data_IF_528776817166
#
_entry.id   IF_528776817166
#
_cell.length_a   1.000
_cell.length_b   1.000
_cell.length_c   1.000
_cell.angle_alpha   90.00
_cell.angle_beta   90.00
_cell.angle_gamma   90.00
#
_symmetry.space_group_name_H-M   'P 1'
#
loop_
_entity.id
_entity.type
_entity.pdbx_description
1 polymer ?
#
# COMPACT_ATOMS: atom_id res chain seq x y z
N UNK A 1 -31.30 10.73 21.62
CA UNK A 1 -30.52 10.26 21.03
C UNK A 1 -30.95 8.41 20.30
N UNK A 2 -31.07 7.74 21.50
CA UNK A 2 -31.12 5.88 21.40
C UNK A 2 -32.46 5.82 21.06
N UNK A 3 -33.03 6.98 20.43
CA UNK A 3 -34.37 6.45 19.39
C UNK A 3 -34.42 6.52 18.04
N UNK A 4 -33.21 7.54 17.61
CA UNK A 4 -33.02 7.59 16.31
C UNK A 4 -32.22 6.68 15.38
N UNK A 5 -31.04 6.27 16.91
CA UNK A 5 -29.80 5.42 16.31
C UNK A 5 -30.45 3.44 15.70
N UNK A 6 -31.65 3.18 17.07
CA UNK A 6 -32.13 2.06 16.66
C UNK A 6 -33.18 2.09 15.42
N UNK A 7 -34.10 3.35 15.52
CA UNK A 7 -34.64 3.15 13.78
C UNK A 7 -33.66 3.09 12.39
N UNK A 8 -32.47 4.11 12.75
CA UNK A 8 -31.39 4.09 11.62
C UNK A 8 -31.21 2.86 11.37
N UNK A 9 -30.55 2.13 12.28
CA UNK A 9 -30.17 0.84 12.56
C UNK A 9 -31.12 -0.46 11.75
N UNK A 10 -32.01 -0.36 12.34
CA UNK A 10 -33.13 -1.62 11.86
C UNK A 10 -33.57 -1.16 10.42
N UNK A 11 -33.38 0.10 9.97
CA UNK A 11 -34.04 0.19 8.82
C UNK A 11 -32.24 0.08 7.43
N UNK A 12 -31.41 -0.14 7.96
CA UNK A 12 -30.31 -0.75 7.69
C UNK A 12 -29.98 -2.09 7.76
N UNK A 13 -30.53 -2.74 8.72
CA UNK A 13 -31.02 -4.26 8.72
C UNK A 13 -31.89 -5.26 7.50
N UNK A 14 -32.94 -4.03 7.56
CA UNK A 14 -34.01 -4.23 6.77
C UNK A 14 -33.09 -3.68 4.72
N UNK A 15 -32.29 -3.22 4.76
CA UNK A 15 -31.42 -3.03 3.25
C UNK A 15 -30.46 -4.55 3.05
N UNK A 16 -30.50 -5.49 4.46
CA UNK A 16 -29.08 -6.73 4.80
C UNK A 16 -27.94 -6.12 4.27
N UNK A 17 -27.93 -4.92 5.35
CA UNK A 17 -26.77 -4.63 5.77
C UNK A 17 -26.00 -5.10 7.00
N UNK A 18 -24.96 -5.86 7.26
CA UNK A 18 -24.34 -6.65 8.57
C UNK A 18 -23.95 -5.55 9.43
N UNK A 19 -24.87 -5.38 10.77
CA UNK A 19 -24.45 -4.29 11.63
C UNK A 19 -23.32 -5.34 12.75
N UNK A 20 -22.40 -4.08 13.28
CA UNK A 20 -21.25 -4.74 13.94
C UNK A 20 -21.40 -3.63 15.44
N UNK A 21 -21.46 -4.77 16.42
CA UNK A 21 -21.93 -3.71 17.60
C UNK A 21 -20.24 -3.64 18.48
N UNK A 22 -19.38 -4.32 18.02
CA UNK A 22 -17.88 -3.90 18.29
C UNK A 22 -17.15 -2.51 17.41
N UNK A 23 -15.86 -2.55 17.95
CA UNK A 23 -14.99 -1.16 17.24
C UNK A 23 -14.00 -2.13 16.05
N UNK A 24 -14.47 -1.68 14.93
CA UNK A 24 -13.34 -2.05 13.81
C UNK A 24 -12.01 -0.98 14.13
N UNK A 25 -10.43 -2.18 13.49
CA UNK A 25 -9.49 -1.43 13.38
C UNK A 25 -9.82 -0.39 12.31
N UNK A 26 -9.68 0.95 12.75
CA UNK A 26 -9.10 1.79 11.88
C UNK A 26 -8.15 2.18 10.99
N UNK A 27 -8.12 1.42 9.62
CA UNK A 27 -6.76 2.06 8.87
C UNK A 27 -7.38 3.30 7.66
N UNK A 28 -6.17 3.55 7.48
CA UNK A 28 -6.51 5.05 6.69
C UNK A 28 -5.34 4.65 5.47
N UNK A 29 -5.52 5.04 3.99
CA UNK A 29 -6.24 6.00 3.69
C UNK A 29 -5.84 6.62 1.73
N UNK A 30 -6.97 6.44 1.33
CA UNK A 30 -6.78 6.61 -0.11
C UNK A 30 -8.75 6.86 -0.55
N UNK A 31 -8.67 6.95 -2.17
CA UNK A 31 -9.64 7.04 -2.88
C UNK A 31 -11.27 6.67 -2.45
N UNK A 32 -11.04 5.38 -1.61
CA UNK A 32 -11.93 4.45 -1.18
C UNK A 32 -12.48 4.70 0.17
N UNK A 33 -11.83 5.77 0.82
CA UNK A 33 -11.64 6.66 2.31
C UNK A 33 -13.07 6.85 2.56
N UNK A 34 -14.16 7.26 1.87
CA UNK A 34 -15.31 8.08 2.08
C UNK A 34 -16.35 6.95 1.78
N UNK A 35 -15.89 5.85 1.17
CA UNK A 35 -17.18 4.65 0.92
C UNK A 35 -16.58 4.00 2.36
N UNK A 36 -15.41 3.36 2.67
CA UNK A 36 -15.03 3.33 3.96
C UNK A 36 -15.96 3.32 4.75
N UNK A 37 -15.81 4.78 5.30
CA UNK A 37 -16.26 6.03 6.43
C UNK A 37 -17.84 5.86 6.38
N UNK A 38 -18.89 6.05 5.46
CA UNK A 38 -20.02 5.89 5.27
C UNK A 38 -20.88 3.92 5.13
N UNK A 39 -20.02 3.27 5.02
CA UNK A 39 -19.69 1.86 5.43
C UNK A 39 -19.65 1.62 6.93
N UNK A 40 -18.73 2.44 7.25
CA UNK A 40 -18.70 2.05 8.89
C UNK A 40 -19.90 3.00 9.90
N UNK A 41 -20.30 4.54 9.21
CA UNK A 41 -21.41 4.89 9.56
C UNK A 41 -22.63 4.21 9.43
N UNK A 42 -22.69 3.21 8.68
CA UNK A 42 -24.15 2.02 8.50
C UNK A 42 -24.29 1.15 9.39
N UNK A 43 -22.95 0.42 9.28
CA UNK A 43 -22.55 -0.79 10.34
C UNK A 43 -22.42 -0.67 11.42
N UNK A 44 -21.68 0.14 11.87
CA UNK A 44 -20.95 -0.08 13.55
C UNK A 44 -22.15 1.24 14.17
N UNK A 45 -22.43 0.65 15.28
CA UNK A 45 -23.46 1.66 16.23
C UNK A 45 -22.49 2.37 17.49
N UNK A 46 -21.13 1.87 17.37
CA UNK A 46 -20.56 2.69 18.20
C UNK A 46 -19.66 3.69 17.73
N UNK A 47 -19.40 3.56 15.93
CA UNK A 47 -18.42 4.29 15.59
C UNK A 47 -19.42 5.43 14.52
N UNK A 48 -21.15 5.05 14.68
CA UNK A 48 -21.61 5.65 13.32
C UNK A 48 -21.62 6.92 13.08
N UNK A 49 -21.75 7.73 14.48
CA UNK A 49 -21.99 9.52 14.26
C UNK A 49 -20.38 9.97 13.66
N UNK A 50 -19.51 9.17 14.54
CA UNK A 50 -17.80 9.89 14.39
C UNK A 50 -17.70 9.48 12.62
N UNK A 51 -17.48 8.01 12.34
CA UNK A 51 -17.43 7.69 10.93
C UNK A 51 -18.52 8.83 9.92
N UNK A 52 -19.99 8.70 10.44
CA UNK A 52 -20.76 9.67 9.29
C UNK A 52 -20.39 11.41 9.61
N UNK A 53 -19.63 12.45 9.96
CA UNK A 53 -19.22 13.32 10.31
C UNK A 53 -17.77 13.30 9.83
N UNK A 54 -17.00 12.60 9.59
CA UNK A 54 -16.14 12.11 8.88
C UNK A 54 -16.11 11.95 7.48
N UNK A 55 -17.09 11.31 7.13
CA UNK A 55 -18.14 11.12 5.86
C UNK A 55 -18.39 12.21 5.06
N UNK A 56 -18.99 13.28 5.86
CA UNK A 56 -19.31 14.55 5.42
C UNK A 56 -17.88 15.36 5.01
N UNK A 57 -16.96 15.62 6.07
CA UNK A 57 -15.75 16.29 5.90
C UNK A 57 -14.94 15.70 4.54
N UNK A 58 -15.46 14.51 4.54
CA UNK A 58 -14.23 14.06 3.34
C UNK A 58 -15.23 14.22 1.92
N UNK A 59 -16.42 13.93 2.25
CA UNK A 59 -17.26 14.81 0.50
C UNK A 59 -17.21 15.98 0.45
N UNK A 60 -17.14 16.75 1.10
CA UNK A 60 -16.77 18.19 1.09
C UNK A 60 -15.38 18.70 0.68
N UNK A 61 -14.32 18.50 1.08
CA UNK A 61 -12.81 17.86 0.14
C UNK A 61 -12.95 17.86 -0.94
N UNK A 62 -13.99 16.70 -1.70
CA UNK A 62 -14.05 16.42 -2.92
C UNK A 62 -14.70 17.23 -3.26
N UNK A 63 -15.44 16.99 -4.34
CA UNK A 63 -16.22 17.62 -5.87
C UNK A 63 -17.46 16.86 -6.31
N UNK A 64 -17.62 16.05 -5.26
CA UNK A 64 -18.76 14.55 -5.60
C UNK A 64 -19.90 15.28 -4.40
N UNK A 65 -20.65 15.79 -5.27
CA UNK A 65 -22.41 16.38 -4.54
C UNK A 65 -22.62 14.82 -4.15
N UNK A 66 -22.95 13.86 -4.83
CA UNK A 66 -23.37 12.72 -4.74
C UNK A 66 -23.54 12.14 -3.34
N UNK A 67 -21.99 11.84 -2.71
CA UNK A 67 -21.42 10.92 -1.88
C UNK A 67 -21.51 12.42 -0.37
N UNK A 68 -21.71 13.84 -0.98
CA UNK A 68 -22.12 14.07 0.52
C UNK A 68 -23.57 13.93 0.46
N UNK A 69 -24.68 14.52 -0.15
CA UNK A 69 -25.78 13.58 -0.04
C UNK A 69 -25.72 12.81 0.28
N UNK A 70 -25.57 11.26 0.12
CA UNK A 70 -25.67 10.09 0.58
C UNK A 70 -25.51 10.14 2.14
N UNK A 71 -24.39 10.61 2.37
CA UNK A 71 -23.44 10.89 3.86
C UNK A 71 -24.36 11.61 5.00
N UNK A 72 -25.21 13.15 4.27
CA UNK A 72 -25.81 13.94 5.21
C UNK A 72 -27.30 12.52 5.10
N UNK A 73 -28.15 12.18 4.21
CA UNK A 73 -29.23 11.41 4.63
C UNK A 73 -28.90 10.19 5.36
N UNK A 74 -28.14 10.02 5.83
CA UNK A 74 -27.75 9.25 7.26
C UNK A 74 -27.26 9.77 8.00
N UNK A 75 -26.89 10.72 9.00
CA UNK A 75 -26.51 11.55 9.77
C UNK A 75 -27.76 12.10 10.24
N UNK A 76 -28.70 12.50 9.03
CA UNK A 76 -29.82 13.19 9.27
C UNK A 76 -31.10 12.43 10.03
N UNK A 77 -31.20 10.96 9.14
CA UNK A 77 -31.46 10.34 10.39
C UNK A 77 -31.06 9.44 11.34
N UNK A 78 -29.68 9.16 12.12
CA UNK A 78 -29.30 8.64 12.69
C UNK A 78 -29.28 9.57 13.91
N UNK A 79 -29.00 10.98 13.67
CA UNK A 79 -28.82 11.93 14.28
C UNK A 79 -29.28 13.60 14.21
N UNK A 80 -30.39 13.36 14.07
CA UNK A 80 -31.36 14.94 13.46
C UNK A 80 -30.43 16.03 14.33
N UNK A 81 -29.89 16.30 15.37
CA UNK A 81 -29.37 17.37 16.44
C UNK A 81 -28.22 17.66 15.97
N UNK A 82 -27.59 17.18 15.90
CA UNK A 82 -26.29 17.08 15.03
C UNK A 82 -25.79 18.60 13.86
N UNK A 83 -24.90 19.60 13.99
CA UNK A 83 -24.73 20.36 12.84
C UNK A 83 -24.75 19.85 11.78
N UNK A 84 -24.00 18.95 11.75
CA UNK A 84 -24.03 18.53 10.10
C UNK A 84 -25.19 17.70 9.45
N UNK A 85 -26.43 17.56 9.88
CA UNK A 85 -27.49 16.91 9.86
C UNK A 85 -28.32 18.15 9.31
N UNK A 86 -27.82 19.58 8.96
CA UNK A 86 -28.08 20.78 8.14
C UNK A 86 -27.58 20.31 7.04
N UNK A 87 -28.72 20.48 6.05
CA UNK A 87 -27.94 20.49 4.28
C UNK A 87 -27.67 21.69 4.11
N UNK A 88 -26.37 21.61 2.88
CA UNK A 88 -26.00 22.80 2.48
C UNK A 88 -25.88 22.82 1.47
N UNK A 89 -26.80 23.56 0.94
CA UNK A 89 -27.97 24.20 -0.19
C UNK A 89 -26.26 25.02 -0.92
N UNK A 90 -25.63 26.09 -0.01
CA UNK A 90 -24.74 26.76 -0.80
C UNK A 90 -23.25 26.21 -1.56
N UNK A 91 -22.94 24.86 -0.66
CA UNK A 91 -22.08 24.00 -0.85
C UNK A 91 -22.35 23.76 -2.23
N UNK A 92 -23.69 22.44 -2.50
CA UNK A 92 -24.26 22.18 -3.76
C UNK A 92 -24.35 23.17 -4.89
N UNK A 93 -24.74 24.30 -4.42
CA UNK A 93 -24.62 25.10 -5.83
C UNK A 93 -23.86 25.44 -6.04
N UNK A 94 -22.63 26.13 -5.51
CA UNK A 94 -21.40 26.55 -5.53
C UNK A 94 -20.26 25.36 -6.37
N UNK A 95 -20.58 24.21 -5.78
CA UNK A 95 -19.58 23.00 -6.44
C UNK A 95 -20.57 22.59 -7.47
N UNK A 96 -21.46 22.79 -7.68
CA UNK A 96 -22.30 22.34 -8.69
C UNK A 96 -21.64 23.00 -10.10
N UNK A 97 -21.80 24.42 -9.64
CA UNK A 97 -21.27 25.57 -10.83
C UNK A 97 -19.88 25.50 -11.38
N UNK A 98 -19.68 25.19 -10.29
CA UNK A 98 -17.51 25.38 -10.78
C UNK A 98 -17.29 23.87 -11.22
N UNK A 99 -18.17 22.54 -11.21
CA UNK A 99 -17.52 21.22 -11.73
C UNK A 99 -18.09 21.28 -12.71
N UNK A 100 -19.32 21.89 -13.47
CA UNK A 100 -19.46 22.33 -14.91
C UNK A 100 -19.15 23.34 -15.41
N UNK A 101 -18.38 24.30 -14.73
CA UNK A 101 -17.84 24.97 -15.81
C UNK A 101 -16.18 24.32 -16.10
N UNK A 102 -15.91 23.63 -14.92
CA UNK A 102 -14.24 22.88 -15.00
C UNK A 102 -14.24 22.09 -16.11
N UNK A 103 -15.57 21.24 -16.50
CA UNK A 103 -15.88 20.33 -17.59
C UNK A 103 -15.62 20.83 -18.84
N UNK A 104 -16.41 21.85 -19.18
CA UNK A 104 -16.53 22.84 -20.52
C UNK A 104 -15.36 23.24 -20.83
N UNK A 105 -14.58 23.61 -19.68
CA UNK A 105 -13.12 24.09 -19.74
C UNK A 105 -12.19 23.09 -20.69
N UNK A 106 -12.54 21.80 -19.94
CA UNK A 106 -11.56 20.79 -20.21
C UNK A 106 -11.87 20.24 -21.48
N UNK A 107 -13.34 20.42 -21.92
CA UNK A 107 -13.83 19.87 -23.23
C UNK A 107 -13.35 20.82 -24.37
N UNK A 108 -13.14 21.73 -23.91
CA UNK A 108 -12.72 22.72 -24.94
C UNK A 108 -11.45 22.35 -25.24
N UNK A 109 -10.65 22.57 -24.08
CA UNK A 109 -9.26 22.10 -24.35
C UNK A 109 -8.73 21.40 -25.32
N UNK A 110 -10.35 20.14 -24.67
CA UNK A 110 -9.37 18.63 -25.58
C UNK A 110 -9.92 18.77 -26.93
N UNK A 111 -11.37 19.95 -27.52
CA UNK A 111 -11.33 20.05 -28.63
C UNK A 111 -9.99 20.80 -29.52
N UNK A 112 -9.47 21.76 -28.70
CA UNK A 112 -8.24 21.98 -29.25
C UNK A 112 -6.91 21.72 -29.77
N UNK A 113 -6.99 20.38 -28.85
CA UNK A 113 -5.83 19.56 -28.83
C UNK A 113 -6.17 18.45 -30.37
N UNK A 114 -7.46 18.24 -30.07
CA UNK A 114 -7.42 17.18 -31.33
C UNK A 114 -7.74 17.98 -32.70
N UNK A 115 -7.67 19.63 -32.94
CA UNK A 115 -7.99 20.17 -33.76
C UNK A 115 -6.10 20.01 -34.42
N UNK A 116 -5.58 20.74 -33.20
CA UNK A 116 -3.79 20.64 -33.64
C UNK A 116 -3.43 19.19 -33.71
N UNK A 117 -4.01 17.94 -33.75
CA UNK A 117 -3.61 16.36 -34.29
C UNK A 117 -2.48 16.14 -33.38
N UNK A 118 -2.11 16.85 -31.97
CA UNK A 118 -1.28 16.28 -31.08
C UNK A 118 -1.57 15.26 -30.50
N UNK A 119 -1.15 14.06 -30.28
CA UNK A 119 -1.81 12.93 -30.45
C UNK A 119 -1.78 12.83 -28.33
N UNK A 120 -0.41 13.13 -28.03
CA UNK A 120 0.03 12.72 -26.68
C UNK A 120 -0.94 14.14 -25.67
N UNK A 121 -0.79 15.33 -26.07
CA UNK A 121 -1.95 15.92 -25.41
C UNK A 121 -3.54 15.78 -25.87
N UNK A 122 -3.95 14.90 -26.95
CA UNK A 122 -5.24 14.44 -26.78
C UNK A 122 -5.24 13.23 -25.57
N UNK A 123 -4.23 12.43 -25.72
CA UNK A 123 -4.36 11.32 -25.00
C UNK A 123 -4.19 12.37 -23.10
N UNK A 124 -3.63 12.98 -22.86
CA UNK A 124 -3.22 13.80 -21.83
C UNK A 124 -4.63 14.64 -21.23
N UNK A 125 -5.69 15.13 -22.21
CA UNK A 125 -6.39 15.85 -22.28
C UNK A 125 -7.72 14.71 -21.79
N UNK A 126 -7.78 13.61 -22.53
CA UNK A 126 -8.57 12.72 -22.26
C UNK A 126 -8.38 12.00 -20.82
N UNK A 127 -7.41 11.90 -20.12
CA UNK A 127 -7.05 11.56 -19.13
C UNK A 127 -7.33 12.59 -17.96
N UNK A 128 -7.34 13.70 -17.90
CA UNK A 128 -7.42 15.05 -17.17
C UNK A 128 -9.14 14.95 -17.23
N UNK A 129 -9.73 14.49 -18.17
CA UNK A 129 -11.39 14.90 -18.70
C UNK A 129 -12.29 13.43 -17.80
N UNK A 130 -11.26 12.35 -17.75
CA UNK A 130 -11.81 11.23 -17.27
C UNK A 130 -11.66 11.46 -15.51
N UNK A 131 -10.32 11.69 -15.50
CA UNK A 131 -9.89 11.87 -13.64
C UNK A 131 -10.52 12.59 -12.88
N UNK A 132 -11.21 14.11 -13.39
CA UNK A 132 -12.47 14.90 -13.22
C UNK A 132 -13.99 14.58 -13.26
N UNK A 133 -14.09 14.00 -14.12
CA UNK A 133 -15.21 12.86 -14.28
C UNK A 133 -15.55 12.22 -13.05
N UNK A 134 -14.43 11.49 -13.01
CA UNK A 134 -14.89 10.51 -12.07
C UNK A 134 -14.90 11.13 -10.36
N UNK A 135 -13.86 11.88 -10.56
CA UNK A 135 -14.07 12.89 -9.18
C UNK A 135 -15.36 13.78 -8.81
N UNK A 136 -16.04 13.87 -9.99
CA UNK A 136 -17.45 14.23 -9.78
C UNK A 136 -18.52 13.39 -9.35
N UNK A 137 -17.86 11.90 -9.59
CA UNK A 137 -18.60 10.71 -9.30
C UNK A 137 -19.56 10.08 -10.67
N UNK A 138 -19.18 10.83 -11.88
CA UNK A 138 -19.99 10.64 -13.40
C UNK A 138 -18.50 9.34 -13.81
N UNK A 139 -19.26 8.10 -13.24
CA UNK A 139 -18.74 6.94 -13.78
C UNK A 139 -18.39 6.32 -14.92
N UNK A 140 -19.81 6.62 -15.57
CA UNK A 140 -19.53 6.14 -17.37
C UNK A 140 -19.26 7.26 -18.19
N UNK A 141 -19.30 8.53 -17.88
CA UNK A 141 -18.29 9.24 -18.18
C UNK A 141 -16.73 9.21 -19.07
N UNK A 142 -16.28 9.11 -17.19
CA UNK A 142 -15.28 8.95 -16.87
C UNK A 142 -14.47 7.16 -17.78
N UNK A 143 -15.21 6.62 -17.62
CA UNK A 143 -14.64 5.22 -18.56
C UNK A 143 -15.12 5.50 -19.89
N UNK A 144 -15.70 6.19 -20.50
CA UNK A 144 -15.64 6.38 -21.66
C UNK A 144 -14.31 7.51 -22.26
N UNK A 145 -14.23 8.42 -21.44
CA UNK A 145 -13.41 9.22 -21.26
C UNK A 145 -11.56 8.64 -21.32
N UNK A 146 -11.30 7.67 -20.63
CA UNK A 146 -10.32 6.31 -20.46
C UNK A 146 -9.99 5.53 -21.90
N UNK A 147 -11.48 5.28 -21.93
CA UNK A 147 -11.77 4.33 -23.42
C UNK A 147 -10.95 5.22 -24.56
N UNK A 148 -10.71 6.65 -24.77
CA UNK A 148 -10.68 7.03 -25.88
C UNK A 148 -9.36 7.54 -25.34
N UNK A 149 -8.98 7.77 -24.09
CA UNK A 149 -7.46 7.55 -23.96
C UNK A 149 -6.65 6.05 -24.64
N UNK A 150 -7.39 5.75 -24.27
CA UNK A 150 -6.38 4.40 -25.07
C UNK A 150 -6.52 4.20 -26.67
N UNK A 151 -6.62 4.95 -27.18
CA UNK A 151 -6.60 4.80 -28.78
C UNK A 151 -5.65 5.19 -29.30
N UNK A 152 -4.97 6.60 -28.02
CA UNK A 152 -3.94 7.75 -28.79
C UNK A 152 -2.55 6.93 -28.06
N UNK A 153 -2.73 5.71 -27.15
CA UNK A 153 -1.72 5.28 -25.95
C UNK A 153 -1.14 4.67 -27.45
N UNK A 154 0.49 5.05 -27.48
CA UNK A 154 1.67 4.62 -27.90
C UNK A 154 2.58 3.85 -28.16
N UNK A 155 2.61 3.78 -26.61
CA UNK A 155 4.31 3.42 -25.25
C UNK A 155 3.30 1.95 -24.94
N UNK A 156 3.80 0.81 -24.13
CA UNK A 156 3.35 -0.38 -23.37
C UNK A 156 2.94 0.65 -22.08
N UNK A 157 4.06 1.93 -21.38
CA UNK A 157 3.34 2.13 -20.18
C UNK A 157 2.35 3.07 -20.39
N UNK A 158 1.69 3.77 -21.53
CA UNK A 158 0.28 4.12 -21.82
C UNK A 158 -0.44 3.39 -21.74
N UNK A 159 -0.28 1.73 -22.03
CA UNK A 159 -1.49 0.95 -22.32
C UNK A 159 -1.88 0.77 -20.63
N UNK A 160 -0.76 0.55 -19.89
CA UNK A 160 -0.98 0.18 -18.40
C UNK A 160 -1.37 1.02 -17.76
N UNK A 161 -0.74 2.50 -17.92
CA UNK A 161 -1.63 3.75 -17.02
C UNK A 161 -3.37 3.68 -17.43
N UNK A 162 -3.32 3.77 -18.67
CA UNK A 162 -4.87 3.16 -19.03
C UNK A 162 -5.39 2.33 -18.80
N UNK A 163 -5.43 1.12 -18.79
CA UNK A 163 -5.80 0.05 -17.70
C UNK A 163 -5.89 0.21 -16.31
N UNK A 164 -4.91 1.03 -15.55
CA UNK A 164 -5.02 1.09 -14.34
C UNK A 164 -6.08 2.14 -14.04
N UNK A 165 -6.51 3.44 -15.01
CA UNK A 165 -7.82 4.16 -14.49
C UNK A 165 -8.89 3.96 -14.68
N UNK A 166 -9.03 2.66 -15.89
CA UNK A 166 -10.08 2.28 -16.65
C UNK A 166 -10.50 0.74 -15.16
N UNK A 167 -9.46 0.11 -14.51
CA UNK A 167 -9.69 -0.71 -13.47
C UNK A 167 -10.30 0.06 -12.48
N UNK A 168 -9.67 1.36 -12.10
CA UNK A 168 -10.06 2.21 -10.57
C UNK A 168 -11.50 2.27 -11.26
N UNK A 169 -12.40 2.92 -12.25
CA UNK A 169 -13.46 3.12 -12.42
C UNK A 169 -14.37 1.94 -12.13
N UNK A 170 -13.85 1.02 -12.68
CA UNK A 170 -14.96 -0.59 -12.82
C UNK A 170 -14.68 -1.18 -11.43
N UNK A 171 -13.65 -1.11 -10.21
CA UNK A 171 -13.78 -0.83 -9.00
C UNK A 171 -15.23 -0.26 -8.62
N UNK A 172 -15.19 0.84 -8.79
CA UNK A 172 -15.90 1.83 -7.85
C UNK A 172 -17.65 1.28 -8.56
N UNK A 173 -17.72 0.73 -10.19
CA UNK A 173 -18.91 0.52 -10.50
C UNK A 173 -19.24 -0.92 -10.06
N UNK A 174 -18.21 -1.82 -9.21
CA UNK A 174 -18.46 -3.02 -9.07
C UNK A 174 -18.16 -4.37 -10.12
N UNK A 175 -17.69 -3.92 -11.10
CA UNK A 175 -17.96 -4.86 -12.28
C UNK A 175 -16.81 -6.02 -12.50
N UNK A 176 -16.76 -6.77 -11.24
CA UNK A 176 -15.83 -7.54 -11.43
C UNK A 176 -15.47 -8.05 -12.21
N UNK A 177 -16.36 -8.91 -13.58
CA UNK A 177 -15.98 -9.64 -14.33
C UNK A 177 -14.95 -8.54 -15.70
N UNK A 178 -15.10 -6.87 -15.78
CA UNK A 178 -14.59 -6.39 -15.91
C UNK A 178 -12.64 -5.73 -15.89
N UNK A 179 -13.19 -6.43 -14.07
CA UNK A 179 -11.95 -5.91 -13.87
C UNK A 179 -11.15 -7.02 -14.32
N UNK A 180 -11.26 -8.29 -14.05
CA UNK A 180 -10.42 -9.29 -14.42
C UNK A 180 -10.12 -9.45 -16.03
N UNK A 181 -10.69 -8.78 -17.05
CA UNK A 181 -10.34 -8.42 -18.08
C UNK A 181 -9.35 -7.66 -18.58
N UNK A 182 -9.72 -6.64 -17.71
CA UNK A 182 -8.78 -5.16 -18.06
C UNK A 182 -6.92 -5.86 -17.03
N UNK A 183 -7.20 -6.81 -15.86
CA UNK A 183 -6.15 -6.66 -15.31
C UNK A 183 -5.12 -8.01 -16.01
N UNK A 184 -5.91 -9.11 -16.76
CA UNK A 184 -5.14 -9.83 -17.71
C UNK A 184 -4.48 -9.21 -18.89
N UNK A 185 -4.50 -7.80 -19.10
CA UNK A 185 -3.68 -7.00 -19.98
C UNK A 185 -2.78 -6.11 -19.70
N UNK A 186 -2.92 -6.33 -18.20
CA UNK A 186 -1.83 -5.83 -17.42
C UNK A 186 0.17 -6.32 -17.79
N UNK A 187 -0.33 -7.51 -18.10
CA UNK A 187 0.66 -8.81 -18.41
C UNK A 187 1.30 -8.28 -19.60
N UNK A 188 2.82 -7.64 -19.79
CA UNK A 188 2.85 -7.41 -20.85
C UNK A 188 3.29 -8.38 -21.94
N UNK A 189 3.18 -8.63 -23.40
CA UNK A 189 3.50 -10.01 -24.14
C UNK A 189 5.12 -10.52 -24.24
N UNK A 190 6.46 -9.49 -23.83
CA UNK A 190 7.58 -9.95 -23.75
C UNK A 190 7.51 -9.80 -22.05
N UNK A 191 7.52 -9.69 -20.93
CA UNK A 191 7.68 -9.31 -19.63
C UNK A 191 9.23 -9.05 -19.68
N UNK A 192 10.19 -8.29 -19.20
CA UNK A 192 11.16 -8.58 -18.46
C UNK A 192 11.05 -8.91 -17.38
N UNK A 193 12.17 -9.41 -16.32
CA UNK A 193 11.77 -9.61 -14.45
C UNK A 193 11.40 -8.40 -13.72
N UNK A 194 11.70 -7.32 -14.05
CA UNK A 194 12.04 -5.81 -13.51
C UNK A 194 10.53 -5.27 -13.93
N UNK A 195 10.03 -5.39 -15.02
CA UNK A 195 8.36 -5.10 -15.80
C UNK A 195 7.47 -6.02 -14.26
N UNK A 196 7.37 -7.33 -14.48
CA UNK A 196 6.39 -8.35 -13.86
C UNK A 196 6.77 -8.41 -12.51
N UNK A 197 8.14 -7.75 -11.76
CA UNK A 197 8.08 -7.39 -10.08
C UNK A 197 7.51 -6.20 -10.01
N UNK A 198 7.55 -4.88 -10.95
CA UNK A 198 6.79 -3.65 -10.71
C UNK A 198 4.92 -4.08 -10.79
N UNK A 199 4.74 -4.33 -11.64
CA UNK A 199 3.21 -4.89 -12.07
C UNK A 199 2.60 -6.02 -11.66
N UNK A 200 3.14 -6.97 -11.01
CA UNK A 200 2.67 -7.63 -10.98
C UNK A 200 1.59 -7.80 -9.62
N UNK A 201 2.11 -6.68 -8.04
CA UNK A 201 1.78 -6.87 -7.39
C UNK A 201 0.17 -6.26 -7.34
N UNK A 202 -0.26 -5.12 -7.88
CA UNK A 202 -1.01 -4.37 -8.55
C UNK A 202 -2.01 -5.40 -9.18
N UNK A 203 -1.75 -6.12 -10.28
CA UNK A 203 -2.26 -6.70 -10.85
C UNK A 203 -2.58 -8.05 -9.99
N UNK A 204 -2.64 -8.60 -8.95
CA UNK A 204 -2.96 -9.85 -8.41
C UNK A 204 -4.00 -9.07 -7.18
N UNK A 205 -3.42 -7.69 -6.62
CA UNK A 205 -4.71 -7.14 -6.08
C UNK A 205 -5.87 -6.93 -6.01
N UNK A 206 -5.74 -6.63 -7.32
CA UNK A 206 -7.05 -5.83 -8.21
C UNK A 206 -7.89 -7.26 -8.97
N UNK A 207 -7.36 -8.13 -9.43
CA UNK A 207 -7.52 -9.46 -9.26
C UNK A 207 -8.43 -10.56 -8.49
N UNK A 208 -7.35 -10.51 -7.06
CA UNK A 208 -7.69 -11.16 -5.65
C UNK A 208 -9.12 -10.29 -5.46
N UNK A 209 -9.25 -9.02 -5.27
CA UNK A 209 -10.69 -8.19 -5.26
C UNK A 209 -11.73 -8.49 -6.10
N UNK A 210 -11.71 -8.55 -7.49
CA UNK A 210 -12.60 -9.07 -8.54
C UNK A 210 -13.19 -10.36 -8.07
N UNK A 211 -12.28 -11.29 -7.51
CA UNK A 211 -12.37 -12.84 -6.88
C UNK A 211 -13.42 -12.89 -5.94
N UNK A 212 -12.92 -11.88 -5.04
CA UNK A 212 -13.70 -11.35 -3.85
C UNK A 212 -14.85 -11.33 -4.05
N UNK A 213 -15.40 -10.35 -4.61
CA UNK A 213 -16.54 -9.89 -5.21
C UNK A 213 -17.29 -10.41 -5.90
N UNK A 214 -16.91 -11.76 -6.49
CA UNK A 214 -17.54 -12.77 -7.34
C UNK A 214 -17.81 -13.68 -6.43
N UNK A 215 -17.62 -14.51 -5.44
CA UNK A 215 -17.53 -15.01 -3.93
C UNK A 215 -16.96 -16.00 -4.42
N UNK A 216 -15.89 -15.91 -5.30
CA UNK A 216 -14.56 -17.37 -5.44
C UNK A 216 -13.52 -16.90 -4.39
N UNK A 217 -13.91 -18.00 -3.51
CA UNK A 217 -12.54 -17.35 -2.42
C UNK A 217 -11.85 -18.07 -2.11
N UNK A 218 -11.45 -19.17 -3.12
CA UNK A 218 -9.88 -19.87 -3.01
C UNK A 218 -8.95 -18.79 -4.12
N UNK A 219 -9.54 -18.69 -5.28
CA UNK A 219 -8.70 -17.61 -6.46
C UNK A 219 -8.43 -16.40 -5.73
N UNK A 220 -9.45 -15.87 -4.79
CA UNK A 220 -8.91 -14.47 -4.28
C UNK A 220 -8.05 -14.39 -3.22
N UNK A 221 -7.96 -15.65 -2.24
CA UNK A 221 -7.16 -16.11 -1.67
C UNK A 221 -5.68 -16.07 -2.20
N UNK A 222 -5.54 -17.16 -3.00
CA UNK A 222 -4.06 -17.65 -3.74
C UNK A 222 -3.64 -15.90 -4.49
N UNK A 223 -4.88 -15.23 -5.41
CA UNK A 223 -3.90 -14.10 -5.77
C UNK A 223 -3.53 -13.03 -4.63
N UNK A 224 -4.39 -13.07 -3.49
CA UNK A 224 -3.68 -12.23 -2.18
C UNK A 224 -2.69 -12.60 -1.88
N UNK A 225 -1.76 -14.07 -1.66
CA UNK A 225 -1.40 -14.46 -1.30
C UNK A 225 0.26 -13.97 -2.68
N UNK A 226 -0.18 -14.33 -3.52
CA UNK A 226 1.11 -13.94 -4.48
C UNK A 226 0.86 -12.80 -4.84
N UNK A 227 0.60 -11.41 -3.87
CA UNK A 227 0.60 -10.65 -4.35
C UNK A 227 2.44 -9.63 -3.82
N UNK A 228 2.83 -10.80 -3.11
CA UNK A 228 4.44 -10.74 -2.56
C UNK A 228 4.64 -9.96 -1.35
N UNK A 229 5.39 -8.69 -1.27
CA UNK A 229 5.99 -7.53 -0.38
C UNK A 229 5.15 -6.78 -0.19
N UNK A 230 4.53 -6.56 1.51
CA UNK A 230 4.00 -5.06 2.10
C UNK A 230 3.91 -4.22 1.34
N UNK A 231 5.60 -3.56 1.36
CA UNK A 231 6.11 -2.22 0.86
C UNK A 231 5.57 -2.31 0.10
N UNK A 232 5.14 -2.81 -1.29
CA UNK A 232 4.88 -2.51 -2.76
C UNK A 232 3.74 -2.54 -2.79
N UNK A 233 2.72 -2.89 -1.91
CA UNK A 233 1.44 -2.63 -1.61
C UNK A 233 1.32 -1.11 -1.31
N UNK A 234 1.89 -0.26 -0.33
CA UNK A 234 1.80 0.69 -0.11
C UNK A 234 1.68 1.51 -1.59
N UNK A 235 2.26 1.44 -2.29
CA UNK A 235 2.01 2.58 -3.91
C UNK A 235 0.73 2.08 -4.02
N UNK A 236 0.07 1.51 -3.38
CA UNK A 236 -1.52 1.40 -4.22
C UNK A 236 -2.51 1.31 -3.34
N UNK A 237 -2.24 1.93 -1.98
CA UNK A 237 -3.25 2.04 -1.26
C UNK A 237 -4.38 2.97 -1.14
N UNK A 238 -4.75 3.51 -2.84
CA UNK A 238 -5.84 3.91 -2.83
C UNK A 238 -7.23 2.61 -3.31
N UNK A 239 -6.50 1.75 -3.52
CA UNK A 239 -7.32 0.40 -3.91
C UNK A 239 -7.27 -0.47 -2.78
N UNK A 240 -6.38 -0.91 -2.03
CA UNK A 240 -6.42 -1.75 -0.68
C UNK A 240 -4.87 -1.36 0.15
N UNK A 241 -5.32 -1.25 1.38
CA UNK A 241 -3.84 -1.20 2.27
C UNK A 241 -3.12 -2.40 2.17
N UNK A 242 -1.94 -2.09 2.72
CA UNK A 242 -1.30 -3.87 3.13
C UNK A 242 -2.13 -4.82 3.87
N UNK A 243 -2.34 -4.19 5.08
CA UNK A 243 -3.65 -4.46 6.04
C UNK A 243 -4.62 -5.01 5.47
N UNK A 244 -5.29 -4.75 4.45
CA UNK A 244 -6.39 -5.56 4.05
C UNK A 244 -6.07 -6.52 3.13
N UNK A 245 -4.53 -6.32 1.97
CA UNK A 245 -4.37 -7.99 1.43
C UNK A 245 -3.83 -9.02 2.42
N UNK A 246 -3.30 -8.73 3.56
CA UNK A 246 -2.86 -9.73 4.39
C UNK A 246 -4.29 -10.01 5.15
N UNK A 247 -4.97 -9.37 5.77
CA UNK A 247 -6.15 -9.76 6.46
C UNK A 247 -7.16 -10.52 5.16
N UNK A 248 -7.83 -10.58 4.37
CA UNK A 248 -8.20 -10.92 3.17
C UNK A 248 -7.26 -12.06 2.67
N UNK A 249 -6.26 -12.13 2.37
CA UNK A 249 -5.66 -13.19 2.33
C UNK A 249 -5.13 -14.86 3.38
N UNK A 250 -5.06 -13.61 4.71
CA UNK A 250 -4.83 -14.63 5.97
C UNK A 250 -6.32 -15.33 5.77
N UNK A 251 -7.64 -14.48 5.99
CA UNK A 251 -8.81 -15.05 6.53
C UNK A 251 -9.50 -16.13 4.93
N UNK A 252 -9.39 -15.78 4.00
CA UNK A 252 -9.64 -16.34 2.76
C UNK A 252 -8.83 -17.45 2.38
N UNK A 253 -7.50 -17.48 2.92
CA UNK A 253 -6.88 -18.96 2.73
C UNK A 253 -7.48 -20.15 4.09
N UNK A 254 -7.30 -18.91 5.29
CA UNK A 254 -8.34 -20.19 6.03
C UNK A 254 -9.09 -20.98 6.17
N UNK A 255 -10.12 -20.28 5.64
CA UNK A 255 -11.48 -20.29 5.02
C UNK A 255 -11.33 -21.75 3.98
N UNK A 256 -10.76 -21.53 2.60
CA UNK A 256 -10.70 -22.72 1.82
C UNK A 256 -10.17 -23.03 1.16
N UNK A 257 -8.91 -23.08 1.90
CA UNK A 257 -7.35 -24.19 1.01
C UNK A 257 -7.10 -25.07 2.05
N UNK A 258 -6.62 -25.72 1.74
CA UNK A 258 -6.26 -27.11 2.43
C UNK A 258 -5.21 -26.88 3.01
N UNK A 259 -5.01 -28.10 4.27
CA UNK A 259 -3.74 -28.18 5.43
C UNK A 259 -2.59 -28.34 4.45
N UNK A 260 -2.71 -28.50 3.43
CA UNK A 260 -1.26 -28.51 2.53
C UNK A 260 -0.82 -27.75 1.82
N UNK A 261 -2.15 -26.77 1.11
CA UNK A 261 -1.88 -25.62 0.40
C UNK A 261 -1.64 -24.36 1.12
N UNK A 262 -2.27 -24.60 2.55
CA UNK A 262 -1.63 -23.45 3.30
C UNK A 262 -0.37 -23.58 4.07
N UNK A 263 -0.08 -24.83 4.05
CA UNK A 263 1.60 -24.62 4.60
C UNK A 263 2.50 -24.59 3.26
N UNK A 264 2.30 -24.93 2.12
CA UNK A 264 3.06 -24.08 1.04
C UNK A 264 2.82 -23.03 1.00
N UNK A 265 1.81 -22.24 0.54
CA UNK A 265 1.59 -20.69 0.11
C UNK A 265 1.41 -19.82 1.58
N UNK A 266 1.40 -20.34 2.92
CA UNK A 266 1.38 -19.13 3.58
C UNK A 266 2.71 -19.85 4.76
N UNK A 267 2.81 -20.86 4.76
CA UNK A 267 3.81 -21.25 6.31
C UNK A 267 5.10 -20.86 5.57
N UNK A 268 5.62 -21.46 4.24
CA UNK A 268 6.60 -21.24 3.45
C UNK A 268 7.02 -19.91 3.06
N UNK A 269 6.10 -18.74 2.65
CA UNK A 269 6.23 -17.26 2.10
C UNK A 269 6.48 -16.52 3.28
N UNK A 270 5.96 -16.84 4.56
CA UNK A 270 7.25 -16.44 5.88
C UNK A 270 8.24 -16.96 6.04
N UNK A 271 9.26 -16.67 5.48
CA UNK A 271 10.49 -16.87 5.35
C UNK A 271 10.84 -17.92 6.54
N UNK A 272 11.62 -19.22 6.77
CA UNK A 272 12.37 -19.28 7.17
C UNK A 272 13.64 -19.06 7.70
N UNK A 273 13.99 -18.33 6.66
CA UNK A 273 15.71 -17.35 6.42
C UNK A 273 16.02 -16.51 7.59
N UNK A 274 15.36 -15.64 8.12
CA UNK A 274 15.77 -14.66 9.19
C UNK A 274 16.03 -16.07 10.81
N UNK A 275 15.66 -17.18 10.92
CA UNK A 275 16.05 -17.88 11.98
C UNK A 275 17.06 -19.02 11.27
N UNK A 276 17.08 -19.66 10.48
CA UNK A 276 18.30 -20.03 9.62
C UNK A 276 19.27 -19.12 9.36
N UNK A 277 19.06 -18.26 8.90
CA UNK A 277 20.87 -17.13 8.64
C UNK A 277 21.12 -17.08 10.34
N UNK A 278 20.06 -16.35 11.00
CA UNK A 278 20.98 -16.33 12.84
C UNK A 278 21.08 -17.94 12.80
N UNK A 279 20.84 -19.12 12.65
CA UNK A 279 21.43 -20.75 13.49
C UNK A 279 22.78 -20.64 12.02
N UNK A 280 22.65 -20.29 11.09
CA UNK A 280 23.43 -20.52 10.59
C UNK A 280 24.82 -19.41 10.39
N UNK A 281 24.61 -18.47 11.52
CA UNK A 281 25.63 -17.12 11.43
C UNK A 281 26.33 -17.92 13.25
N UNK A 282 25.21 -18.16 13.80
CA UNK A 282 25.77 -19.10 15.28
C UNK A 282 26.81 -20.03 14.68
N UNK A 283 26.09 -20.99 14.23
CA UNK A 283 27.02 -21.95 13.71
C UNK A 283 28.60 -21.97 13.19
N UNK A 284 28.60 -20.41 12.51
CA UNK A 284 29.72 -20.01 12.04
C UNK A 284 30.74 -19.92 12.96
N UNK A 285 29.72 -18.58 14.31
CA UNK A 285 31.00 -18.14 15.20
C UNK A 285 31.41 -19.34 15.84
N UNK A 286 30.80 -20.24 16.09
CA UNK A 286 31.03 -21.20 16.91
C UNK A 286 32.10 -21.84 16.22
N UNK A 287 32.10 -22.06 15.01
CA UNK A 287 33.62 -22.57 14.02
C UNK A 287 34.31 -22.20 14.35
N UNK A 288 34.77 -20.40 14.28
CA UNK A 288 35.48 -19.96 14.01
C UNK A 288 36.30 -19.67 15.43
N UNK A 289 35.70 -19.54 16.66
CA UNK A 289 36.38 -19.48 17.73
C UNK A 289 36.92 -20.69 18.35
N UNK A 290 36.53 -22.47 18.05
CA UNK A 290 36.81 -23.73 18.09
C UNK A 290 38.24 -23.51 17.51
N UNK A 291 38.45 -22.89 16.02
CA UNK A 291 39.72 -23.02 14.72
C UNK A 291 40.54 -22.36 15.67
N UNK A 292 40.39 -20.58 16.41
CA UNK A 292 41.05 -19.87 16.86
C UNK A 292 41.71 -20.61 18.41
N UNK A 293 40.43 -21.08 18.85
CA UNK A 293 41.21 -21.67 20.73
C UNK A 293 42.25 -23.04 20.18
N UNK A 294 41.66 -23.54 19.32
CA UNK A 294 42.72 -24.63 18.79
C UNK A 294 44.18 -24.49 18.14
N UNK A 295 44.06 -22.91 17.52
CA UNK A 295 45.58 -22.52 17.40
C UNK A 295 45.91 -21.74 18.54
N UNK A 296 45.22 -21.51 19.62
CA UNK A 296 46.27 -20.96 20.92
C UNK A 296 46.75 -22.12 21.47
N UNK A 297 45.40 -23.22 21.75
CA UNK A 297 46.44 -24.90 22.37
C UNK A 297 47.54 -24.95 21.69
N UNK A 298 47.76 -25.27 20.41
CA UNK A 298 48.71 -25.25 19.41
C UNK A 298 49.93 -24.32 19.93
N UNK A 299 49.83 -23.35 19.96
CA UNK A 299 50.57 -22.26 19.76
C UNK A 299 51.43 -22.12 21.95
N UNK A 300 50.72 -22.76 22.58
CA UNK A 300 51.03 -22.87 23.79
C UNK A 300 51.60 -23.80 23.80
N UNK A 301 51.05 -25.06 23.35
CA UNK A 301 52.01 -26.25 23.36
C UNK A 301 53.27 -26.19 22.61
N UNK A 302 53.43 -25.44 21.56
CA UNK A 302 54.44 -24.92 21.02
C UNK A 302 56.04 -24.21 22.00
N UNK A 303 55.02 -23.27 22.82
CA UNK A 303 55.79 -22.70 23.45
C UNK A 303 56.67 -23.67 24.99
N UNK A 304 55.45 -24.39 25.31
CA UNK A 304 55.84 -25.18 26.48
C UNK A 304 56.94 -26.59 26.01
N UNK A 305 57.16 -26.85 24.69
CA UNK A 305 58.03 -27.84 24.15
C UNK A 305 59.40 -27.43 23.96
N UNK A 306 59.14 -25.74 24.25
CA UNK A 306 60.34 -25.00 23.69
C UNK A 306 61.05 -24.96 22.28
N UNK A 307 59.87 -25.38 21.62
CA UNK A 307 60.02 -25.45 20.20
C UNK A 307 59.30 -23.79 19.42
N UNK A 308 59.95 -23.25 20.53
CA UNK A 308 59.50 -21.64 19.85
C UNK A 308 60.67 -21.67 18.75
N UNK A 309 60.61 -21.08 17.15
CA UNK A 309 60.95 -20.74 16.22
C UNK A 309 61.59 -19.39 15.94
N UNK A 310 62.55 -19.25 17.01
CA UNK A 310 63.49 -17.70 16.83
C UNK A 310 63.45 -17.50 15.44
N UNK A 311 62.15 -16.29 14.78
CA UNK A 311 62.70 -15.68 13.83
C UNK A 311 63.74 -15.09 14.06
N UNK A 312 64.45 -15.85 13.01
CA UNK A 312 66.30 -15.00 12.37
C UNK A 312 66.05 -13.79 12.31
N UNK A 313 66.23 -12.09 13.06
CA UNK A 313 66.10 -11.06 12.90
C UNK A 313 67.24 -10.52 11.86
N UNK A 314 67.14 -10.33 10.41
CA UNK A 314 68.10 -9.27 9.80
C UNK A 314 67.96 -7.91 10.47
N UNK A 315 69.13 -7.49 10.91
CA UNK A 315 68.84 -6.17 11.41
C UNK A 315 68.62 -4.73 10.17
N UNK A 316 68.21 -3.86 10.47
CA UNK A 316 68.04 -2.54 9.85
C UNK A 316 67.61 -1.84 10.57
N UNK A 317 68.33 -0.66 10.80
CA UNK A 317 68.52 0.45 11.44
C UNK A 317 66.62 1.45 12.15
N UNK A 318 67.11 1.89 13.44
CA UNK A 318 66.51 3.56 14.12
C UNK A 318 65.10 3.49 14.12
N UNK A 319 64.70 3.38 15.08
CA UNK A 319 64.39 4.75 16.25
C UNK A 319 63.20 4.39 16.92
N UNK A 320 63.42 5.00 17.97
CA UNK A 320 62.77 5.03 19.00
C UNK A 320 61.26 5.32 19.56
N UNK A 321 61.15 4.58 21.03
CA UNK A 321 60.43 4.75 22.16
C UNK A 321 58.90 4.64 21.75
N UNK A 322 57.83 4.22 22.90
CA UNK A 322 56.74 5.00 23.30
C UNK A 322 55.54 3.36 23.40
N UNK A 323 55.48 2.97 24.83
CA UNK A 323 54.21 2.72 25.31
C UNK A 323 53.17 2.38 24.89
N UNK A 324 52.62 1.24 24.60
CA UNK A 324 51.87 0.06 25.41
C UNK A 324 50.80 0.92 26.17
N UNK A 325 49.31 0.67 25.77
CA UNK A 325 48.60 -0.02 26.57
C UNK A 325 47.14 -0.36 25.89
N UNK A 326 46.95 -1.25 25.83
CA UNK A 326 45.80 -2.31 25.85
C UNK A 326 44.26 -1.38 26.44
N UNK A 327 43.22 -1.10 25.80
CA UNK A 327 41.92 -1.16 26.91
C UNK A 327 41.32 -2.37 26.56
N UNK A 328 40.93 -2.65 27.70
CA UNK A 328 40.31 -4.46 28.05
C UNK A 328 38.68 -3.78 27.53
N UNK A 329 38.14 -4.85 27.75
CA UNK A 329 36.32 -5.31 27.48
C UNK A 329 36.01 -4.62 28.95
N UNK A 330 35.72 -3.50 28.88
CA UNK A 330 35.01 -3.03 29.75
C UNK A 330 34.05 -1.60 29.62
N UNK A 331 33.87 -1.34 28.64
CA UNK A 331 32.77 -0.19 27.91
C UNK A 331 31.84 -0.43 26.89
N UNK A 332 30.75 -1.70 27.10
CA UNK A 332 29.46 -1.00 25.88
C UNK A 332 28.86 -1.62 26.64
N UNK A 333 27.73 -1.06 28.29
CA UNK A 333 26.54 -1.05 28.23
C UNK A 333 25.94 0.42 28.80
N UNK A 334 25.07 1.10 28.47
CA UNK A 334 24.58 2.17 29.12
C UNK A 334 24.89 3.42 29.13
N UNK A 335 24.36 4.75 28.39
CA UNK A 335 22.94 5.10 28.40
C UNK A 335 23.35 6.48 27.76
N UNK A 336 22.75 7.18 27.02
CA UNK A 336 22.34 8.76 27.45
C UNK A 336 23.15 9.53 26.63
N UNK A 337 22.64 10.57 25.92
CA UNK A 337 22.03 11.51 25.77
C UNK A 337 22.38 12.87 24.97
N UNK A 338 21.92 13.14 23.85
CA UNK A 338 21.99 14.91 23.69
C UNK A 338 22.89 16.03 22.82
N UNK A 339 22.61 16.48 21.81
CA UNK A 339 22.86 17.54 21.19
C UNK A 339 24.70 18.06 20.73
N UNK A 340 24.14 18.48 19.44
CA UNK A 340 24.48 19.65 18.71
C UNK A 340 25.88 19.81 18.38
N UNK A 341 26.05 19.61 16.49
CA UNK A 341 26.39 20.74 16.31
C UNK A 341 27.64 20.84 15.16
N UNK A 342 27.62 20.86 13.83
CA UNK A 342 27.96 22.05 12.77
C UNK A 342 29.29 21.90 12.29
N UNK A 343 29.59 21.39 10.78
CA UNK A 343 30.02 22.27 9.99
C UNK A 343 31.89 21.52 9.30
N UNK A 344 32.06 21.35 8.67
CA UNK A 344 32.57 21.48 7.62
C UNK A 344 33.09 20.59 6.53
N UNK A 345 32.45 20.77 5.55
CA UNK A 345 33.08 20.19 3.93
C UNK A 345 34.67 19.58 3.73
N UNK A 346 34.66 19.30 2.40
CA UNK A 346 35.99 19.24 2.01
C UNK A 346 36.11 17.56 1.28
N UNK A 347 35.67 16.81 -0.29
CA UNK A 347 35.89 17.40 -1.50
C UNK A 347 37.23 16.39 -1.51
N UNK A 348 36.98 15.36 -2.25
CA UNK A 348 38.17 14.88 -3.14
C UNK A 348 38.30 13.37 -3.47
N UNK A 349 38.26 12.54 -4.43
CA UNK A 349 39.19 12.15 -5.82
C UNK A 349 39.59 10.92 -4.94
N UNK A 350 39.06 9.66 -5.79
CA UNK A 350 39.95 8.71 -6.05
C UNK A 350 39.04 7.85 -7.16
#
# INVERSE_FOLDING_TARGET
MASGLLGFFTAMEEQGRIIVNGSPPCASLGRTRFDRLLLIGQCSVPLCLDALKAAIAEAKKGKDIQRYRDAWECIRLAAPDEPEAQFDDAWVTNTGKTNKNFTHQLEAELKGYKNNLIKESIRIGNRDLGEHLEAMGNLNGAADAYLKMRSDASVSFHVIDTNKHIIGVLLQKRDWAGILAYANKLTTSNPTLEDTTTEQPYQRMVTGLAYLGSERYYEAAACFLDVGDPIICQRYNDVASSNDVATYGGLLALASMDRDALQRSVLVTVSSEPRVAMQMNVLQTVRDYNKEALERLRRMSLAAADLEVKGQGRKGASSPAGSSSLPGLSDILLEESITNGSADVIEGVA
#
